data_IF_633524265170
#
_entry.id   IF_633524265170
#
_cell.length_a   1.000
_cell.length_b   1.000
_cell.length_c   1.000
_cell.angle_alpha   90.00
_cell.angle_beta   90.00
_cell.angle_gamma   90.00
#
_symmetry.space_group_name_H-M   'P 1'
#
loop_
_entity.id
_entity.type
_entity.pdbx_description
1 polymer ?
#
# COMPACT_ATOMS: atom_id res chain seq x y z
N UNK A 1 35.76 -9.26 -1.12
CA UNK A 1 34.70 -8.41 -1.90
C UNK A 1 34.63 -9.15 -3.00
N UNK A 2 33.46 -10.55 -3.20
CA UNK A 2 32.91 -11.51 -4.24
C UNK A 2 32.61 -10.30 -5.77
N UNK A 3 33.63 -11.00 -6.44
CA UNK A 3 33.58 -10.30 -8.09
C UNK A 3 32.41 -10.05 -8.53
N UNK A 4 31.53 -9.07 -8.75
CA UNK A 4 30.25 -8.80 -9.26
C UNK A 4 30.03 -9.21 -10.53
N UNK A 5 29.18 -10.18 -10.84
CA UNK A 5 29.66 -10.94 -11.79
C UNK A 5 28.96 -9.90 -13.07
N UNK A 6 28.91 -10.69 -14.40
CA UNK A 6 28.31 -9.89 -15.82
C UNK A 6 27.13 -9.90 -15.71
N UNK A 7 26.71 -11.77 -15.38
CA UNK A 7 25.15 -11.84 -14.85
C UNK A 7 24.52 -10.99 -14.26
N UNK A 8 24.99 -10.49 -12.69
CA UNK A 8 24.42 -9.72 -12.12
C UNK A 8 24.36 -8.20 -12.38
N UNK A 9 24.82 -7.25 -12.95
CA UNK A 9 24.99 -6.47 -13.83
C UNK A 9 23.78 -6.75 -14.78
N UNK A 10 23.63 -7.57 -15.79
CA UNK A 10 22.67 -7.77 -17.06
C UNK A 10 21.47 -7.77 -16.12
N UNK A 11 21.05 -8.19 -15.01
CA UNK A 11 19.98 -8.21 -14.26
C UNK A 11 19.56 -7.36 -13.64
N UNK A 12 20.71 -6.30 -12.84
CA UNK A 12 20.37 -4.86 -12.47
C UNK A 12 19.93 -3.83 -13.92
N UNK A 13 20.63 -4.01 -15.09
CA UNK A 13 20.35 -3.47 -16.43
C UNK A 13 19.17 -3.65 -17.04
N UNK A 14 18.94 -4.53 -16.93
CA UNK A 14 17.11 -5.48 -17.20
C UNK A 14 16.28 -4.84 -16.43
N UNK A 15 16.51 -4.51 -14.94
CA UNK A 15 15.65 -3.81 -13.69
C UNK A 15 15.43 -1.80 -14.24
N UNK A 16 16.53 -1.70 -14.28
CA UNK A 16 16.52 0.02 -14.34
C UNK A 16 15.57 0.31 -15.52
N UNK A 17 16.47 -0.54 -16.91
CA UNK A 17 15.58 -0.13 -18.05
C UNK A 17 14.38 -0.50 -18.33
N UNK A 18 13.12 -1.46 -17.53
CA UNK A 18 12.33 -1.78 -17.32
C UNK A 18 11.43 -1.92 -16.91
N UNK A 19 11.58 -1.41 -15.27
CA UNK A 19 10.80 -1.27 -14.24
C UNK A 19 11.53 0.54 -13.76
N UNK A 20 12.40 1.72 -14.13
CA UNK A 20 12.40 2.38 -13.77
C UNK A 20 12.34 3.54 -15.07
N UNK A 21 12.28 2.77 -16.18
CA UNK A 21 12.51 3.42 -17.53
C UNK A 21 13.90 4.29 -17.99
N UNK A 22 15.02 3.44 -17.26
CA UNK A 22 16.44 4.34 -17.72
C UNK A 22 16.82 3.83 -19.11
N UNK A 23 17.30 4.75 -19.53
CA UNK A 23 17.90 5.15 -20.55
C UNK A 23 19.21 5.44 -20.85
N UNK A 24 19.64 5.16 -22.33
CA UNK A 24 21.57 5.10 -22.50
C UNK A 24 21.37 6.30 -22.52
N UNK A 25 22.87 7.15 -21.92
CA UNK A 25 23.33 8.37 -21.93
C UNK A 25 24.95 8.00 -22.14
N UNK A 26 25.85 9.39 -22.29
CA UNK A 26 26.97 9.58 -22.57
C UNK A 26 27.66 8.48 -22.08
N UNK A 27 29.18 8.04 -22.78
CA UNK A 27 29.80 7.54 -21.73
C UNK A 27 29.74 6.61 -20.77
N UNK A 28 28.85 5.43 -21.37
CA UNK A 28 28.38 4.51 -20.43
C UNK A 28 27.48 4.86 -19.50
N UNK A 29 27.03 5.77 -19.43
CA UNK A 29 26.16 5.95 -18.34
C UNK A 29 25.00 5.77 -18.58
N UNK A 30 24.00 5.04 -17.87
CA UNK A 30 21.98 5.62 -18.20
C UNK A 30 21.53 6.86 -16.74
N UNK A 31 20.45 7.46 -17.23
CA UNK A 31 19.65 8.04 -16.49
C UNK A 31 19.04 7.53 -16.17
N UNK A 32 17.82 8.00 -15.33
CA UNK A 32 16.35 7.48 -14.88
C UNK A 32 15.62 8.88 -15.47
N UNK A 33 14.79 9.30 -15.65
CA UNK A 33 13.27 9.68 -15.86
C UNK A 33 13.35 10.82 -15.13
N UNK A 34 13.32 10.94 -13.63
CA UNK A 34 13.18 11.06 -12.52
C UNK A 34 13.62 10.25 -11.40
N UNK A 35 14.35 11.10 -10.82
CA UNK A 35 15.40 11.07 -9.21
C UNK A 35 14.09 9.58 -8.53
N UNK A 36 14.18 8.88 -7.94
CA UNK A 36 13.71 8.32 -7.16
C UNK A 36 13.43 8.67 -5.43
N UNK A 37 14.38 9.61 -4.85
CA UNK A 37 14.57 10.59 -3.87
C UNK A 37 13.95 11.67 -4.24
N UNK A 38 14.82 12.58 -4.90
CA UNK A 38 14.57 13.84 -4.76
C UNK A 38 13.35 14.53 -6.11
N UNK A 39 12.89 13.28 -6.97
CA UNK A 39 11.87 14.04 -7.78
C UNK A 39 12.49 14.59 -9.04
N UNK A 40 13.45 14.76 -9.02
CA UNK A 40 14.10 16.01 -10.41
C UNK A 40 14.29 15.09 -11.47
N UNK A 41 14.32 15.68 -12.86
CA UNK A 41 14.14 14.98 -13.80
C UNK A 41 15.46 14.86 -14.46
N UNK A 42 15.55 13.76 -14.85
CA UNK A 42 16.91 13.67 -15.62
C UNK A 42 18.13 14.13 -15.06
N UNK A 43 18.31 13.72 -13.50
CA UNK A 43 19.46 13.92 -12.65
C UNK A 43 19.92 12.92 -11.97
N UNK A 44 18.89 11.95 -12.15
CA UNK A 44 20.03 10.45 -11.60
C UNK A 44 21.06 10.02 -12.97
N UNK A 45 21.85 9.55 -12.51
CA UNK A 45 22.77 8.62 -13.32
C UNK A 45 23.34 7.64 -12.50
N UNK A 46 23.31 6.29 -13.50
CA UNK A 46 23.75 4.84 -13.56
C UNK A 46 24.87 4.96 -13.92
N UNK A 47 25.86 3.98 -13.46
CA UNK A 47 26.63 3.35 -14.39
C UNK A 47 27.35 2.26 -13.75
N UNK A 48 26.71 1.08 -14.74
CA UNK A 48 26.99 -0.32 -13.99
C UNK A 48 28.51 -0.65 -14.45
N UNK A 49 29.27 -0.14 -15.21
CA UNK A 49 30.44 -0.54 -15.40
C UNK A 49 31.53 0.13 -14.50
N UNK A 50 31.23 1.06 -13.81
CA UNK A 50 32.23 1.73 -12.68
C UNK A 50 31.58 1.53 -11.33
N UNK A 51 30.20 0.66 -11.25
CA UNK A 51 29.17 -0.12 -10.25
C UNK A 51 29.12 1.59 -9.39
N UNK A 52 28.48 2.93 -10.04
CA UNK A 52 27.90 4.04 -9.17
C UNK A 52 26.97 4.14 -9.71
N UNK A 53 26.50 5.09 -8.93
CA UNK A 53 25.04 5.81 -8.92
C UNK A 53 25.52 7.11 -8.20
N UNK A 54 24.92 8.01 -9.38
CA UNK A 54 24.61 9.42 -8.38
C UNK A 54 23.37 10.24 -9.14
N UNK A 55 22.87 10.85 -8.36
CA UNK A 55 21.98 12.12 -8.58
C UNK A 55 22.67 13.64 -7.97
N UNK A 56 22.13 14.16 -9.31
CA UNK A 56 23.21 15.79 -9.03
C UNK A 56 22.39 16.70 -8.43
N UNK A 57 21.21 15.97 -7.71
CA UNK A 57 20.12 17.19 -6.95
C UNK A 57 20.65 17.40 -5.92
N UNK A 58 20.37 15.63 -5.59
CA UNK A 58 20.15 15.44 -3.74
C UNK A 58 21.47 14.54 -3.53
N UNK A 59 22.23 14.82 -4.65
CA UNK A 59 23.61 14.00 -3.72
C UNK A 59 23.72 12.39 -3.37
N UNK A 60 22.31 11.50 -3.62
CA UNK A 60 22.29 10.30 -3.52
C UNK A 60 23.74 9.64 -4.37
N UNK A 61 24.54 8.84 -3.89
CA UNK A 61 25.77 8.21 -4.43
C UNK A 61 25.60 6.90 -3.69
N UNK A 62 24.91 5.44 -4.16
CA UNK A 62 25.44 4.42 -3.71
C UNK A 62 25.64 3.84 -4.96
N UNK A 63 26.13 2.38 -4.82
CA UNK A 63 25.91 1.35 -5.72
C UNK A 63 24.68 1.04 -6.10
N UNK A 64 24.81 0.61 -8.29
CA UNK A 64 23.65 0.48 -8.59
C UNK A 64 22.76 -0.93 -7.71
N UNK A 65 23.36 -2.09 -6.72
CA UNK A 65 22.34 -2.92 -6.38
C UNK A 65 21.78 -2.00 -4.67
N UNK A 66 22.45 -1.26 -4.22
CA UNK A 66 21.78 -0.63 -2.93
C UNK A 66 20.33 0.19 -3.24
N UNK A 67 21.05 0.73 -4.98
CA UNK A 67 19.55 1.88 -5.56
C UNK A 67 18.70 0.80 -5.44
N UNK A 68 19.07 -0.53 -6.18
CA UNK A 68 17.55 -1.06 -6.14
C UNK A 68 17.08 -1.59 -4.93
N UNK A 69 17.98 -1.93 -3.79
CA UNK A 69 17.34 -2.26 -2.62
C UNK A 69 16.40 -0.52 -1.89
N UNK A 70 17.02 0.63 -2.12
CA UNK A 70 16.53 1.76 -1.63
C UNK A 70 14.70 1.77 -2.47
N UNK A 71 15.12 1.45 -3.55
CA UNK A 71 13.88 1.68 -4.38
C UNK A 71 12.38 0.54 -3.90
N UNK A 72 13.58 -0.40 -4.07
CA UNK A 72 12.52 -1.64 -3.77
C UNK A 72 12.00 -1.87 -2.17
N UNK A 73 12.70 -0.65 -1.99
CA UNK A 73 12.44 -1.76 0.18
C UNK A 73 13.19 -2.58 0.66
N UNK A 74 13.72 -3.32 0.07
CA UNK A 74 14.86 -4.16 0.68
C UNK A 74 15.39 -4.46 1.47
N UNK A 75 15.41 -4.86 2.66
CA UNK A 75 16.32 -4.46 4.21
C UNK A 75 17.39 -5.50 4.05
N UNK A 76 17.69 -6.49 2.97
CA UNK A 76 18.74 -7.36 2.52
C UNK A 76 19.04 -7.99 1.46
N UNK A 77 20.38 -8.12 1.13
CA UNK A 77 21.38 -8.26 -0.14
C UNK A 77 20.45 -10.02 -0.83
N UNK A 78 20.28 -10.28 0.29
CA UNK A 78 19.17 -11.94 -0.19
C UNK A 78 17.85 -11.42 -1.03
N UNK A 79 17.57 -11.09 -0.02
CA UNK A 79 15.82 -10.50 -0.54
C UNK A 79 16.14 -10.10 -2.48
N UNK A 80 17.20 -8.85 -2.32
CA UNK A 80 17.74 -8.33 -3.80
C UNK A 80 17.84 -9.65 -4.69
N UNK A 81 18.89 -10.37 -4.55
CA UNK A 81 19.01 -11.01 -5.30
C UNK A 81 17.86 -12.16 -5.67
N UNK A 82 16.91 -12.77 -4.54
CA UNK A 82 15.50 -13.67 -5.12
C UNK A 82 15.01 -12.31 -5.89
N UNK A 83 14.92 -11.13 -5.89
CA UNK A 83 13.97 -9.93 -6.62
C UNK A 83 14.91 -10.43 -7.95
N UNK A 84 15.68 -9.94 -8.27
CA UNK A 84 16.36 -10.31 -9.34
C UNK A 84 16.87 -11.41 -10.08
N UNK A 85 16.77 -12.55 -9.64
CA UNK A 85 16.49 -13.84 -9.98
C UNK A 85 15.26 -14.23 -10.86
N UNK A 86 14.19 -13.82 -10.06
CA UNK A 86 12.79 -14.25 -10.41
C UNK A 86 12.56 -13.72 -11.97
N UNK A 87 13.33 -12.37 -12.30
CA UNK A 87 13.64 -12.24 -13.65
C UNK A 87 12.55 -11.36 -14.53
N UNK A 88 11.52 -11.53 -14.06
CA UNK A 88 10.33 -10.72 -14.64
C UNK A 88 10.12 -9.50 -13.85
N UNK A 89 11.21 -8.57 -14.58
CA UNK A 89 11.26 -7.33 -14.59
C UNK A 89 10.63 -6.53 -15.85
N UNK A 90 9.87 -7.78 -16.54
CA UNK A 90 9.15 -7.03 -18.01
C UNK A 90 7.93 -6.76 -16.70
N UNK A 91 7.35 -5.00 -17.41
CA UNK A 91 6.35 -5.06 -17.30
C UNK A 91 5.17 -5.51 -16.36
N UNK A 92 5.49 -5.77 -15.13
CA UNK A 92 5.02 -6.08 -14.01
C UNK A 92 4.20 -5.17 -13.54
N UNK A 93 4.35 -4.00 -13.53
CA UNK A 93 3.37 -2.95 -13.54
C UNK A 93 2.41 -2.80 -14.30
N UNK A 94 2.89 -3.80 -15.81
CA UNK A 94 1.46 -4.19 -16.75
C UNK A 94 0.77 -5.45 -17.33
N UNK A 95 2.04 -6.23 -17.15
CA UNK A 95 1.80 -8.07 -17.38
C UNK A 95 0.48 -7.49 -16.53
N UNK A 96 -0.92 -8.00 -17.68
CA UNK A 96 -1.95 -8.39 -17.00
C UNK A 96 -1.28 -9.99 -17.38
N UNK A 97 -0.81 -10.14 -15.71
CA UNK A 97 -1.55 -11.20 -14.96
C UNK A 97 -2.66 -11.29 -14.89
N UNK A 98 -2.84 -11.55 -16.20
CA UNK A 98 -4.77 -12.23 -15.77
C UNK A 98 -5.13 -13.42 -15.03
N UNK A 99 -4.43 -12.21 -13.71
CA UNK A 99 -5.66 -12.87 -12.50
C UNK A 99 -6.34 -13.26 -12.95
N UNK A 100 -7.58 -13.98 -13.47
CA UNK A 100 -9.12 -14.32 -13.45
C UNK A 100 -9.33 -14.26 -12.25
N UNK A 101 -9.97 -13.36 -11.92
CA UNK A 101 -10.59 -13.49 -10.34
C UNK A 101 -11.54 -14.31 -10.29
N UNK A 102 -11.68 -15.55 -11.69
CA UNK A 102 -12.46 -16.41 -11.50
C UNK A 102 -11.55 -17.64 -10.13
N UNK A 103 -10.74 -17.49 -10.01
CA UNK A 103 -10.41 -17.90 -8.18
C UNK A 103 -10.54 -17.49 -7.11
N UNK A 104 -11.52 -16.80 -7.44
CA UNK A 104 -12.02 -16.00 -6.14
C UNK A 104 -13.42 -16.95 -5.48
N UNK A 105 -13.40 -17.55 -4.15
CA UNK A 105 -14.11 -18.12 -3.98
C UNK A 105 -14.70 -16.60 -3.16
N UNK A 106 -16.21 -17.28 -3.05
CA UNK A 106 -18.16 -16.59 -2.49
C UNK A 106 -16.87 -16.58 -0.82
N UNK A 107 -16.95 -15.41 -0.27
CA UNK A 107 -16.19 -14.67 1.04
C UNK A 107 -17.71 -14.84 2.23
N UNK A 108 -17.70 -15.29 3.00
CA UNK A 108 -19.00 -14.93 3.81
C UNK A 108 -18.15 -14.50 5.61
N UNK A 109 -19.26 -13.35 6.32
CA UNK A 109 -18.56 -13.26 7.31
C UNK A 109 -18.73 -14.18 8.31
N UNK A 110 -17.81 -14.02 9.24
CA UNK A 110 -18.35 -15.10 10.42
C UNK A 110 -19.54 -15.18 10.96
N UNK A 111 -19.97 -16.72 11.23
CA UNK A 111 -21.05 -16.87 11.92
C UNK A 111 -21.12 -16.18 13.03
N UNK A 112 -22.49 -16.02 13.33
CA UNK A 112 -22.85 -14.93 14.59
C UNK A 112 -22.48 -13.29 14.82
N UNK A 113 -22.14 -13.16 13.44
CA UNK A 113 -21.53 -11.75 12.79
C UNK A 113 -22.86 -10.74 12.95
N UNK A 114 -22.91 -9.74 13.88
CA UNK A 114 -24.19 -8.64 14.00
C UNK A 114 -23.28 -7.72 13.91
N UNK A 115 -23.78 -6.76 13.13
CA UNK A 115 -23.92 -4.96 12.60
C UNK A 115 -23.86 -4.47 14.07
N UNK A 116 -22.72 -3.48 13.86
CA UNK A 116 -22.12 -2.71 15.11
C UNK A 116 -23.20 -1.89 15.92
N UNK A 117 -24.47 -1.55 15.43
CA UNK A 117 -25.67 -1.21 15.93
C UNK A 117 -26.43 -1.81 16.57
N UNK A 118 -26.36 -3.20 16.32
CA UNK A 118 -27.36 -4.61 17.15
C UNK A 118 -26.99 -4.76 18.29
N UNK A 119 -27.65 -5.36 19.01
CA UNK A 119 -27.13 -6.35 20.28
C UNK A 119 -27.19 -5.81 21.34
N UNK A 120 -26.91 -6.13 22.38
CA UNK A 120 -26.64 -5.32 24.08
C UNK A 120 -26.12 -6.19 24.85
N UNK A 121 -25.26 -6.98 24.46
CA UNK A 121 -24.05 -7.67 25.44
C UNK A 121 -23.21 -6.91 25.86
N UNK A 122 -22.31 -7.77 26.55
CA UNK A 122 -21.33 -7.19 27.39
C UNK A 122 -20.08 -6.80 26.04
N UNK A 123 -19.89 -7.96 25.41
CA UNK A 123 -19.38 -7.85 23.83
C UNK A 123 -19.62 -6.49 22.70
N UNK A 124 -20.64 -6.34 22.79
CA UNK A 124 -21.54 -5.51 21.73
C UNK A 124 -20.67 -3.84 22.13
N UNK A 125 -21.12 -4.24 23.75
CA UNK A 125 -20.67 -3.04 24.63
C UNK A 125 -19.02 -2.42 24.45
N UNK A 126 -18.43 -3.56 25.20
CA UNK A 126 -16.79 -3.39 24.37
C UNK A 126 -16.30 -2.86 23.02
N UNK A 127 -16.96 -3.99 22.19
CA UNK A 127 -16.43 -3.50 20.73
C UNK A 127 -16.66 -1.82 20.36
N UNK A 128 -17.94 -1.37 20.85
CA UNK A 128 -18.57 0.09 20.15
C UNK A 128 -17.68 1.26 21.20
N UNK A 129 -17.35 0.86 22.59
CA UNK A 129 -16.59 1.65 23.75
C UNK A 129 -14.85 1.82 22.83
N UNK A 130 -14.49 0.54 22.45
CA UNK A 130 -13.36 0.74 21.61
C UNK A 130 -13.39 1.50 20.31
N UNK A 131 -14.39 1.21 19.17
CA UNK A 131 -14.16 2.37 18.53
C UNK A 131 -14.60 3.64 18.49
N UNK A 132 -15.64 3.96 19.83
CA UNK A 132 -15.59 5.58 20.37
C UNK A 132 -14.44 6.21 20.50
N UNK A 133 -13.82 5.01 21.49
CA UNK A 133 -12.54 5.59 21.91
C UNK A 133 -11.60 5.60 20.49
N UNK A 134 -11.55 4.97 19.62
CA UNK A 134 -11.18 5.46 18.10
C UNK A 134 -11.88 6.97 17.36
N UNK A 135 -12.24 7.14 17.84
CA UNK A 135 -13.30 8.43 17.52
C UNK A 135 -14.72 8.30 16.43
N UNK A 136 -14.80 7.21 16.33
CA UNK A 136 -15.78 6.57 15.66
C UNK A 136 -17.21 6.98 15.85
N UNK A 137 -18.49 7.35 14.97
CA UNK A 137 -19.14 6.84 15.85
C UNK A 137 -20.59 5.60 15.20
N UNK A 138 -21.38 5.07 15.89
CA UNK A 138 -21.93 3.87 15.39
C UNK A 138 -22.63 4.18 14.41
N UNK A 139 -22.68 5.12 14.01
CA UNK A 139 -23.91 5.37 12.63
C UNK A 139 -23.11 5.68 11.40
N UNK A 140 -21.33 6.01 11.69
CA UNK A 140 -20.73 6.21 10.32
C UNK A 140 -20.37 4.30 10.21
N UNK A 141 -20.28 4.03 11.53
CA UNK A 141 -19.61 2.75 10.99
C UNK A 141 -20.61 1.58 10.83
N UNK A 142 -21.74 1.36 11.03
CA UNK A 142 -22.81 0.85 10.80
C UNK A 142 -23.04 1.07 8.73
N UNK A 143 -22.53 2.47 8.49
CA UNK A 143 -23.00 2.86 7.04
C UNK A 143 -21.99 1.71 6.40
N UNK A 144 -20.76 1.89 6.66
CA UNK A 144 -19.72 0.55 6.03
C UNK A 144 -19.67 -0.88 6.30
N UNK A 145 -21.20 -1.30 6.90
CA UNK A 145 -21.25 -2.80 7.54
C UNK A 145 -20.35 -3.56 8.15
N UNK A 146 -19.81 -2.73 9.62
CA UNK A 146 -18.90 -2.96 10.24
C UNK A 146 -19.94 -3.36 11.19
N UNK A 147 -19.00 -4.71 12.06
CA UNK A 147 -20.12 -5.59 13.04
C UNK A 147 -19.07 -6.15 14.00
N UNK A 148 -19.41 -7.14 14.40
CA UNK A 148 -18.67 -7.58 15.63
C UNK A 148 -19.10 -9.42 15.87
N UNK A 149 -18.55 -10.03 16.33
CA UNK A 149 -18.67 -11.75 16.86
C UNK A 149 -18.96 -11.76 18.26
N UNK A 150 -19.93 -12.25 18.68
CA UNK A 150 -19.99 -12.15 20.07
C UNK A 150 -20.69 -13.65 20.84
N UNK A 151 -20.54 -15.02 19.74
CA UNK A 151 -21.34 -15.82 19.74
C UNK A 151 -19.78 -16.72 20.23
N UNK A 152 -19.57 -17.71 21.17
CA UNK A 152 -18.78 -18.57 21.43
C UNK A 152 -18.19 -19.22 19.95
N UNK A 153 -16.87 -19.07 20.19
CA UNK A 153 -15.92 -19.79 18.63
C UNK A 153 -14.66 -18.96 17.93
N UNK A 154 -14.25 -19.07 16.88
CA UNK A 154 -12.71 -18.93 16.85
C UNK A 154 -13.53 -16.84 16.54
N UNK A 155 -13.79 -16.05 16.26
CA UNK A 155 -14.04 -15.08 16.40
C UNK A 155 -14.62 -14.46 17.96
N UNK A 156 -14.95 -15.28 18.41
CA UNK A 156 -15.84 -14.37 19.66
C UNK A 156 -14.51 -13.24 19.95
N UNK A 157 -15.49 -11.98 20.60
CA UNK A 157 -14.97 -10.32 20.85
C UNK A 157 -13.99 -10.06 19.86
N UNK A 158 -14.25 -10.46 18.57
CA UNK A 158 -14.02 -9.84 17.29
C UNK A 158 -14.65 -8.75 16.73
N UNK A 159 -14.35 -7.02 16.44
CA UNK A 159 -14.37 -6.40 15.54
C UNK A 159 -14.16 -6.69 13.83
N UNK A 160 -15.20 -7.20 12.84
CA UNK A 160 -15.49 -7.13 11.59
C UNK A 160 -15.74 -6.01 10.91
N UNK A 161 -14.61 -5.91 9.91
CA UNK A 161 -14.68 -4.91 9.18
C UNK A 161 -14.62 -5.49 8.12
N UNK A 162 -16.00 -5.34 7.06
CA UNK A 162 -15.95 -5.59 5.63
C UNK A 162 -15.47 -5.15 4.61
N UNK A 163 -15.45 -5.95 3.54
CA UNK A 163 -14.20 -5.37 2.57
C UNK A 163 -15.51 -5.61 1.08
N UNK A 164 -16.13 -4.76 0.76
CA UNK A 164 -17.37 -4.60 -0.52
C UNK A 164 -16.59 -3.84 -1.96
N UNK A 165 -16.62 -4.96 -2.43
CA UNK A 165 -16.53 -4.37 -3.81
C UNK A 165 -17.35 -4.18 -4.91
N UNK A 166 -18.17 -3.78 -5.07
CA UNK A 166 -19.41 -3.40 -6.32
C UNK A 166 -20.72 -3.95 -5.54
N UNK A 167 -20.94 -4.13 -4.38
CA UNK A 167 -22.09 -4.81 -3.49
C UNK A 167 -21.88 -6.21 -3.09
N UNK A 168 -20.18 -6.97 -3.68
CA UNK A 168 -20.16 -8.06 -3.60
C UNK A 168 -18.80 -8.46 -1.92
N UNK A 169 -19.02 -8.79 -1.01
CA UNK A 169 -18.34 -8.97 0.34
C UNK A 169 -16.75 -9.97 -0.66
N UNK A 170 -16.02 -9.62 -0.34
CA UNK A 170 -14.36 -10.01 -1.00
C UNK A 170 -13.65 -10.20 0.02
N UNK A 171 -13.54 -9.90 1.35
CA UNK A 171 -13.01 -9.79 2.30
C UNK A 171 -13.12 -9.42 4.19
N UNK A 172 -12.92 -9.85 4.49
CA UNK A 172 -12.76 -8.84 6.05
C UNK A 172 -11.59 -9.16 6.89
N UNK A 173 -11.82 -8.01 7.68
CA UNK A 173 -10.47 -7.47 8.59
C UNK A 173 -11.05 -7.74 10.08
N UNK A 174 -10.60 -8.89 10.52
CA UNK A 174 -11.39 -9.41 12.31
C UNK A 174 -10.41 -8.86 13.00
N UNK A 175 -10.62 -7.84 13.74
CA UNK A 175 -9.34 -7.61 14.69
C UNK A 175 -10.23 -8.13 16.11
N UNK A 176 -9.37 -8.56 17.04
CA UNK A 176 -9.69 -8.72 18.34
C UNK A 176 -9.56 -7.50 19.45
N UNK A 177 -10.65 -7.23 20.17
CA UNK A 177 -10.84 -6.45 20.55
C UNK A 177 -10.81 -7.33 22.33
N UNK A 178 -11.36 -8.42 22.45
CA UNK A 178 -11.96 -8.68 23.70
C UNK A 178 -11.82 -10.23 24.24
N UNK A 179 -11.48 -10.69 22.98
CA UNK A 179 -11.29 -11.93 22.91
C UNK A 179 -9.71 -12.73 23.29
N UNK A 180 -9.37 -14.05 23.36
CA UNK A 180 -8.29 -14.73 23.90
C UNK A 180 -7.21 -15.09 22.73
N UNK A 181 -7.85 -14.64 21.49
CA UNK A 181 -7.29 -15.50 19.64
C UNK A 181 -6.21 -14.09 19.13
N UNK A 182 -5.51 -14.44 18.56
CA UNK A 182 -4.53 -13.62 17.76
C UNK A 182 -5.06 -12.16 17.67
N UNK A 183 -4.33 -10.69 17.60
CA UNK A 183 -5.02 -9.72 17.38
C UNK A 183 -5.71 -9.48 16.06
N UNK A 184 -4.73 -10.40 15.10
CA UNK A 184 -6.16 -10.56 13.95
C UNK A 184 -5.92 -11.75 13.28
N UNK A 185 -7.58 -12.34 13.27
CA UNK A 185 -7.72 -13.78 12.67
C UNK A 185 -8.48 -13.20 11.39
N UNK A 186 -8.09 -12.73 10.53
CA UNK A 186 -8.27 -12.76 8.70
C UNK A 186 -8.66 -13.93 7.84
N UNK A 187 -9.55 -13.75 6.86
CA UNK A 187 -9.38 -14.83 6.23
C UNK A 187 -8.17 -15.05 5.06
N UNK A 188 -7.67 -16.37 5.09
CA UNK A 188 -6.35 -16.76 3.89
C UNK A 188 -6.56 -16.88 2.80
N UNK A 189 -5.59 -17.36 2.04
CA UNK A 189 -5.93 -17.68 0.77
C UNK A 189 -6.68 -18.99 -0.04
N UNK A 190 -6.78 -19.39 1.25
CA UNK A 190 -7.30 -20.74 1.30
C UNK A 190 -8.59 -21.04 0.92
N UNK A 191 -9.56 -19.69 2.07
CA UNK A 191 -10.24 -19.39 2.61
C UNK A 191 -11.11 -18.51 1.33
N UNK A 192 -10.01 -17.83 0.53
CA UNK A 192 -10.74 -16.41 -0.28
C UNK A 192 -10.58 -16.53 -1.54
N UNK A 193 -9.52 -17.85 -1.56
CA UNK A 193 -9.03 -18.09 -3.22
C UNK A 193 -7.53 -17.16 -4.06
N UNK A 194 -8.18 -15.81 -2.80
CA UNK A 194 -7.02 -14.67 -3.61
C UNK A 194 -6.05 -14.26 -2.03
N UNK A 195 -5.23 -14.19 -2.42
CA UNK A 195 -4.29 -13.43 -1.01
C UNK A 195 -4.95 -12.20 -0.88
N UNK A 196 -4.49 -11.61 0.48
CA UNK A 196 -4.63 -9.85 0.70
C UNK A 196 -4.14 -9.08 -0.49
N UNK A 197 -2.52 -9.69 -0.90
CA UNK A 197 -2.48 -8.34 -2.42
C UNK A 197 -3.11 -8.73 -3.65
N UNK A 198 -4.56 -8.70 -3.12
CA UNK A 198 -5.48 -8.47 -4.66
C UNK A 198 -6.35 -7.86 -3.79
N UNK A 199 -6.56 -7.28 -2.57
CA UNK A 199 -7.59 -6.72 -1.75
C UNK A 199 -7.05 -5.38 -1.23
N UNK A 200 -8.37 -4.52 -1.35
CA UNK A 200 -8.18 -2.93 -1.70
C UNK A 200 -9.59 -3.10 -0.63
N UNK A 201 -9.05 -2.25 0.67
CA UNK A 201 -10.53 -2.00 1.07
C UNK A 201 -10.83 -0.43 0.92
N UNK A 202 -12.64 -0.34 0.45
CA UNK A 202 -13.23 0.51 0.35
C UNK A 202 -13.01 0.88 -1.36
N UNK A 203 -12.70 -0.22 -2.20
CA UNK A 203 -12.13 -0.26 -3.54
C UNK A 203 -13.11 0.74 -4.66
N UNK A 204 -14.43 0.89 -4.25
CA UNK A 204 -15.80 1.54 -5.05
C UNK A 204 -15.41 2.73 -5.21
N UNK A 205 -14.42 3.46 -3.79
CA UNK A 205 -14.10 4.95 -3.82
C UNK A 205 -12.98 5.43 -5.12
N UNK A 206 -12.73 4.46 -5.72
CA UNK A 206 -11.64 4.56 -6.87
C UNK A 206 -12.41 4.92 -7.82
N UNK A 207 -13.82 4.85 -8.46
CA UNK A 207 -14.50 4.67 -8.96
C UNK A 207 -15.62 6.10 -8.89
N UNK A 208 -15.26 6.28 -7.94
CA UNK A 208 -16.45 7.57 -7.19
C UNK A 208 -15.69 9.00 -6.82
N UNK A 209 -14.49 9.24 -6.92
CA UNK A 209 -13.46 10.19 -6.70
C UNK A 209 -12.26 10.56 -7.49
N UNK A 210 -12.71 11.87 -8.14
CA UNK A 210 -11.07 12.11 -8.46
C UNK A 210 -9.74 12.40 -7.58
N UNK A 211 -10.07 12.32 -6.73
CA UNK A 211 -8.86 12.62 -5.41
C UNK A 211 -9.12 11.53 -4.16
N UNK A 212 -7.79 10.59 -4.16
CA UNK A 212 -8.06 9.88 -3.01
C UNK A 212 -7.23 9.70 -2.63
N UNK A 213 -7.48 9.57 -1.12
CA UNK A 213 -6.55 8.88 -0.13
C UNK A 213 -5.75 7.81 0.20
N UNK A 214 -4.46 7.02 0.34
CA UNK A 214 -4.09 5.71 0.38
C UNK A 214 -3.74 5.49 1.92
N UNK A 215 -4.17 4.74 2.58
CA UNK A 215 -3.39 4.41 4.32
C UNK A 215 -2.80 3.22 3.95
N UNK A 216 -2.53 2.61 5.09
CA UNK A 216 -2.29 1.38 5.24
C UNK A 216 -3.45 0.23 5.75
N UNK A 217 -4.05 0.59 6.45
CA UNK A 217 -4.72 -0.47 7.29
C UNK A 217 -6.54 0.54 7.38
N UNK A 218 -7.28 -0.55 7.36
CA UNK A 218 -8.54 0.18 7.25
C UNK A 218 -9.45 1.08 8.73
N UNK A 219 -8.98 0.76 9.47
CA UNK A 219 -9.11 1.96 10.48
C UNK A 219 -8.68 3.46 9.98
N UNK A 220 -7.48 3.67 9.56
CA UNK A 220 -6.93 4.87 9.35
C UNK A 220 -7.66 5.27 7.82
N UNK A 221 -7.77 4.53 7.08
CA UNK A 221 -9.01 4.68 6.04
C UNK A 221 -10.55 4.97 6.28
N UNK A 222 -10.82 4.38 6.82
CA UNK A 222 -12.27 4.82 7.76
C UNK A 222 -12.02 6.54 8.66
N UNK A 223 -10.51 7.10 9.03
CA UNK A 223 -10.72 7.64 9.69
C UNK A 223 -10.62 9.60 8.62
N UNK A 224 -10.53 8.88 7.85
CA UNK A 224 -9.90 10.18 7.00
C UNK A 224 -11.47 9.58 5.88
N UNK A 225 -12.34 9.05 5.94
CA UNK A 225 -13.77 8.95 5.30
C UNK A 225 -13.83 8.53 4.09
N UNK A 226 -14.76 8.67 3.39
CA UNK A 226 -15.60 7.87 2.10
C UNK A 226 -14.42 7.52 0.69
N UNK A 227 -13.96 9.07 0.77
CA UNK A 227 -12.46 9.36 -0.08
C UNK A 227 -10.68 8.14 0.14
N UNK A 228 -11.32 7.60 1.19
CA UNK A 228 -9.87 6.93 1.82
C UNK A 228 -10.03 5.33 1.45
N UNK A 229 -8.88 4.66 0.57
CA UNK A 229 -8.71 3.29 0.34
C UNK A 229 -7.73 2.99 1.27
N UNK A 230 -7.85 1.78 1.95
CA UNK A 230 -6.50 0.89 2.16
C UNK A 230 -6.12 -0.50 1.35
N UNK A 231 -4.82 -0.41 1.70
CA UNK A 231 -3.76 -1.52 0.52
C UNK A 231 -3.51 -2.81 1.84
N UNK A 232 -3.98 -2.82 3.13
CA UNK A 232 -3.96 -4.14 3.80
C UNK A 232 -2.33 -4.36 3.97
N UNK A 233 -1.55 -3.48 4.35
CA UNK A 233 0.09 -3.47 4.70
C UNK A 233 0.82 -2.64 3.93
N UNK A 234 1.73 -2.31 4.50
CA UNK A 234 3.17 -1.69 3.57
C UNK A 234 3.25 -1.69 2.54
N UNK A 235 3.84 -2.89 2.36
CA UNK A 235 3.96 -3.40 0.78
C UNK A 235 3.05 -3.19 -0.30
N UNK A 236 2.73 -2.94 -1.03
CA UNK A 236 2.08 -2.40 -2.19
C UNK A 236 2.12 -3.53 -3.45
N UNK A 237 1.23 -3.87 -3.15
CA UNK A 237 1.30 -5.43 -4.80
C UNK A 237 1.07 -4.70 -6.37
N UNK A 238 1.73 -5.44 -7.25
CA UNK A 238 1.55 -5.17 -8.73
C UNK A 238 -0.01 -4.80 -8.92
N UNK A 239 -0.60 -5.69 -8.73
CA UNK A 239 -2.34 -5.44 -8.36
C UNK A 239 -2.20 -4.48 -8.47
N UNK A 240 -2.60 -4.41 -7.06
CA UNK A 240 -3.15 -3.07 -6.43
C UNK A 240 -2.53 -1.70 -7.00
N UNK A 241 -1.30 -1.64 -7.23
CA UNK A 241 -0.43 -0.49 -8.15
C UNK A 241 -1.49 -0.78 -9.77
N UNK A 242 -1.52 -1.21 -10.77
CA UNK A 242 -2.80 -1.76 -11.61
C UNK A 242 -3.98 -1.01 -11.21
N UNK A 243 -4.63 -1.47 -10.25
CA UNK A 243 -5.94 -0.94 -10.00
C UNK A 243 -5.76 0.45 -9.72
N UNK A 244 -4.94 0.91 -9.32
CA UNK A 244 -4.69 2.58 -8.89
C UNK A 244 -4.63 3.11 -10.21
N UNK A 245 -3.08 2.57 -11.40
CA UNK A 245 -3.22 3.45 -12.54
C UNK A 245 -4.39 3.26 -13.43
N UNK A 246 -5.17 2.29 -13.30
CA UNK A 246 -6.15 1.90 -14.35
C UNK A 246 -7.66 2.70 -13.32
N UNK A 247 -7.88 3.17 -12.70
CA UNK A 247 -8.82 3.92 -11.93
C UNK A 247 -8.65 5.19 -12.26
N UNK A 248 -10.29 5.39 -12.39
CA UNK A 248 -10.24 7.12 -13.21
C UNK A 248 -9.85 8.46 -12.07
N UNK A 249 -9.04 8.17 -11.09
CA UNK A 249 -8.50 8.94 -10.63
C UNK A 249 -7.07 9.84 -10.40
N UNK A 250 -7.34 11.11 -10.64
CA UNK A 250 -6.63 12.00 -11.24
C UNK A 250 -5.27 11.97 -10.22
N UNK A 251 -5.73 12.26 -8.38
CA UNK A 251 -4.81 12.66 -7.66
C UNK A 251 -4.63 11.48 -6.32
N UNK A 252 -3.60 11.26 -6.20
CA UNK A 252 -3.38 10.30 -4.67
C UNK A 252 -2.36 11.01 -3.78
N UNK A 253 -3.47 11.01 -2.57
CA UNK A 253 -2.64 11.81 -1.36
C UNK A 253 -1.76 10.41 -0.40
N UNK A 254 -1.00 9.59 -0.37
CA UNK A 254 -0.09 8.65 0.43
C UNK A 254 0.18 8.95 1.83
N UNK A 255 -0.72 8.33 2.79
CA UNK A 255 -1.06 8.89 4.26
C UNK A 255 -0.54 6.81 5.03
N UNK A 256 0.29 6.52 4.44
CA UNK A 256 0.75 5.49 5.18
C UNK A 256 1.61 5.82 6.71
N UNK A 257 2.19 4.91 7.23
CA UNK A 257 2.67 4.98 8.63
C UNK A 257 3.98 5.35 8.53
N UNK A 258 4.12 6.06 9.47
CA UNK A 258 5.45 6.21 9.46
C UNK A 258 7.31 6.00 9.17
N UNK A 259 6.67 4.83 9.68
CA UNK A 259 7.80 3.81 9.39
C UNK A 259 7.65 2.72 7.69
N UNK A 260 6.64 3.34 7.14
CA UNK A 260 6.64 2.57 6.22
C UNK A 260 6.51 4.13 4.80
N UNK A 261 7.35 5.23 5.15
CA UNK A 261 7.95 6.43 4.29
C UNK A 261 8.71 5.88 3.22
N UNK A 262 9.55 4.42 3.14
CA UNK A 262 10.25 3.83 1.73
C UNK A 262 9.64 3.70 0.73
N UNK A 263 8.12 2.82 1.47
CA UNK A 263 7.12 2.09 0.73
C UNK A 263 6.01 3.13 0.03
N UNK A 264 5.91 4.20 0.94
CA UNK A 264 5.30 5.46 0.06
C UNK A 264 6.01 6.14 -0.90
N UNK A 265 7.35 6.30 -0.59
CA UNK A 265 8.50 6.69 -1.62
C UNK A 265 8.38 5.95 -2.98
N UNK A 266 8.19 4.91 -3.21
CA UNK A 266 8.54 3.72 -4.00
C UNK A 266 6.90 3.50 -4.57
N UNK A 267 5.68 3.31 -4.01
CA UNK A 267 4.55 3.98 -4.72
C UNK A 267 4.19 5.01 -5.37
N UNK A 268 4.44 6.24 -4.89
CA UNK A 268 4.52 7.78 -5.62
C UNK A 268 5.36 7.36 -6.91
N UNK A 269 6.75 6.87 -6.46
CA UNK A 269 7.40 6.66 -8.21
C UNK A 269 6.87 5.70 -9.02
N UNK A 270 5.84 4.71 -8.81
CA UNK A 270 5.46 3.72 -9.55
C UNK A 270 3.88 4.75 -10.31
N UNK A 271 3.15 5.48 -9.49
CA UNK A 271 2.42 5.90 -10.12
C UNK A 271 2.74 7.47 -10.55
N UNK A 272 3.56 8.49 -10.19
CA UNK A 272 3.96 9.79 -10.82
C UNK A 272 3.65 9.73 -12.26
N UNK A 273 4.03 8.98 -13.15
CA UNK A 273 4.25 8.63 -14.34
C UNK A 273 2.45 8.87 -14.45
N UNK A 274 1.73 8.70 -14.18
CA UNK A 274 0.22 8.17 -14.68
C UNK A 274 -0.81 9.12 -13.95
N UNK A 275 -0.50 9.49 -12.78
CA UNK A 275 -1.35 10.48 -11.90
C UNK A 275 -0.77 11.15 -11.01
N UNK A 276 -1.40 12.70 -10.15
CA UNK A 276 -1.14 13.53 -9.10
C UNK A 276 -0.67 12.77 -8.45
N UNK A 277 0.96 12.67 -7.41
CA UNK A 277 0.80 11.92 -6.46
C UNK A 277 1.30 13.15 -5.16
N UNK A 278 0.48 13.06 -4.24
CA UNK A 278 1.30 13.22 -2.69
C UNK A 278 1.81 12.86 -1.78
N UNK A 279 2.94 12.62 -1.37
CA UNK A 279 3.43 11.96 0.21
C UNK A 279 3.12 12.71 1.35
N UNK A 280 2.65 12.29 2.61
CA UNK A 280 2.46 12.94 3.19
C UNK A 280 2.99 12.01 4.38
N UNK A 281 4.36 12.82 4.73
CA UNK A 281 4.87 12.06 5.97
C UNK A 281 4.22 12.82 7.57
N UNK A 282 3.62 11.25 8.21
CA UNK A 282 2.90 11.35 9.48
C UNK A 282 4.24 12.04 10.38
N UNK A 283 3.50 12.15 11.65
CA UNK A 283 4.55 12.15 12.84
C UNK A 283 5.56 11.16 13.29
N UNK A 284 6.46 10.71 13.83
CA UNK A 284 6.68 9.52 14.55
C UNK A 284 5.93 8.98 15.34
N UNK A 285 5.50 7.94 15.07
CA UNK A 285 4.62 6.84 16.02
C UNK A 285 3.33 7.38 15.98
N UNK A 286 3.26 7.95 14.89
CA UNK A 286 1.65 8.65 14.93
C UNK A 286 1.14 8.21 13.72
N UNK A 287 -0.21 7.69 13.44
CA UNK A 287 -0.75 6.89 12.57
C UNK A 287 -2.11 7.83 11.80
N UNK A 288 -2.69 7.65 11.06
CA UNK A 288 -3.90 8.56 10.74
C UNK A 288 -4.89 8.25 11.30
N UNK A 289 -5.39 7.84 12.70
CA UNK A 289 -6.02 7.50 13.71
C UNK A 289 -6.01 8.61 14.88
N UNK A 290 -4.89 7.88 14.85
CA UNK A 290 -4.16 8.57 16.59
C UNK A 290 -4.11 10.15 16.30
N UNK A 291 -3.94 10.73 15.18
CA UNK A 291 -3.76 12.42 15.04
C UNK A 291 -5.34 12.58 14.55
N UNK A 292 -6.43 11.72 14.35
CA UNK A 292 -7.15 11.92 13.73
C UNK A 292 -7.40 12.65 12.46
N UNK A 293 -8.67 12.63 11.46
CA UNK A 293 -8.97 13.54 10.33
C UNK A 293 -8.82 15.27 10.07
N UNK A 294 -9.26 16.10 11.37
CA UNK A 294 -8.99 17.27 11.26
C UNK A 294 -7.05 17.60 11.21
N UNK A 295 -6.45 17.14 12.11
CA UNK A 295 -5.30 16.97 11.75
C UNK A 295 -4.17 16.87 10.65
N UNK A 296 -4.58 15.75 10.12
CA UNK A 296 -3.96 14.91 8.90
C UNK A 296 -3.99 15.94 7.62
N UNK A 297 -5.65 16.53 7.42
CA UNK A 297 -5.98 17.38 6.47
C UNK A 297 -5.21 18.17 6.56
N UNK A 298 -4.84 19.24 7.76
CA UNK A 298 -3.86 20.22 8.62
C UNK A 298 -2.57 20.16 7.74
N UNK A 299 -2.06 18.91 8.00
CA UNK A 299 -0.76 18.44 7.18
C UNK A 299 -0.55 18.57 5.78
N UNK A 300 -1.78 17.73 4.81
CA UNK A 300 -2.09 17.65 3.64
C UNK A 300 -1.65 18.81 2.92
N UNK A 301 -2.20 20.02 3.69
CA UNK A 301 -2.07 21.37 3.40
C UNK A 301 -1.25 21.77 3.43
N UNK A 302 -0.58 21.75 4.46
CA UNK A 302 1.38 22.79 4.46
C UNK A 302 2.16 21.67 4.04
N UNK A 303 1.61 20.78 3.56
CA UNK A 303 2.70 19.91 2.68
C UNK A 303 2.99 20.08 1.36
N UNK A 304 3.80 20.98 0.80
CA UNK A 304 4.15 21.61 -0.86
C UNK A 304 4.03 20.51 -1.70
N UNK A 305 2.90 21.09 -2.60
CA UNK A 305 2.86 19.59 -3.64
C UNK A 305 4.37 19.52 -4.34
N UNK A 306 5.26 18.92 -4.14
CA UNK A 306 6.86 18.39 -4.26
C UNK A 306 6.25 17.97 -5.65
N UNK A 307 5.32 17.38 -6.83
CA UNK A 307 4.63 17.19 -8.10
C UNK A 307 4.23 18.05 -8.91
N UNK A 308 4.56 18.64 -9.50
CA UNK A 308 4.41 19.13 -11.02
C UNK A 308 4.11 18.42 -11.94
N UNK A 309 3.08 18.13 -12.89
CA UNK A 309 3.58 17.49 -14.39
C UNK A 309 4.99 18.99 -14.86
#
# INVERSE_FOLDING_TARGET
MSKITNEFKTKLYNYFIKSLGAYKYKHGWMKLPVCPFCHREHKMGINLSMYRTNCFRCNYHMNPAQLVMDVEGFDTYAELLKFLDNGNFTDKAFSEEKIELSDAKPVYLPDGFKLINQGTSQVARSIRSYMSSRGFTIEELSKHGIGYVATDGPFFGYLIIPYYYKGTLRYYNARNVIGQGPRYNNPNKDITGLGKEFIIFNQDALDMYSSIFICEGAINALTMGDRAIATMGKAISAYQVNQLIKSPVNRFILLLDPDAIKYSINLAFKLVAYKKVKVIQLPEGKDCNDLGRKEVLKLIYNTPLRWKK
#
